data_IF_272813868951
#
_entry.id   IF_272813868951
#
_cell.length_a   1.000
_cell.length_b   1.000
_cell.length_c   1.000
_cell.angle_alpha   90.00
_cell.angle_beta   90.00
_cell.angle_gamma   90.00
#
_symmetry.space_group_name_H-M   'P 1'
#
loop_
_entity.id
_entity.type
_entity.pdbx_description
1 polymer ?
#
# COMPACT_ATOMS: atom_id res chain seq x y z
N UNK A 1 3.75 7.87 14.37
CA UNK A 1 4.20 6.73 15.14
C UNK A 1 5.59 7.39 15.34
N UNK A 2 6.28 7.90 16.40
CA UNK A 2 7.12 8.23 17.06
C UNK A 2 8.68 7.68 16.70
N UNK A 3 8.45 6.71 15.27
CA UNK A 3 9.77 6.61 15.24
C UNK A 3 10.82 7.24 14.48
N UNK A 4 11.15 7.85 15.34
CA UNK A 4 12.53 9.53 15.27
C UNK A 4 13.40 8.90 14.33
N UNK A 5 13.64 9.94 13.03
CA UNK A 5 14.53 10.00 12.72
C UNK A 5 16.37 10.30 12.77
N UNK A 6 17.50 9.20 12.97
CA UNK A 6 17.10 8.49 12.35
C UNK A 6 16.67 7.05 13.01
N UNK A 7 15.89 6.44 11.83
CA UNK A 7 15.43 5.13 12.44
C UNK A 7 16.66 3.84 12.32
N UNK A 8 16.63 2.60 13.18
CA UNK A 8 16.85 1.61 12.68
C UNK A 8 16.12 0.66 12.04
N UNK A 9 17.01 0.29 10.98
CA UNK A 9 16.49 -0.65 9.91
C UNK A 9 15.61 -1.96 10.39
N UNK A 10 14.52 -1.93 9.76
CA UNK A 10 13.07 -3.23 10.21
C UNK A 10 13.55 -4.30 9.28
N UNK A 11 13.29 -5.33 9.74
CA UNK A 11 13.10 -6.72 9.00
C UNK A 11 11.60 -7.35 9.11
N UNK A 12 11.64 -8.17 8.47
CA UNK A 12 10.33 -8.86 9.11
C UNK A 12 11.31 -10.38 9.26
N UNK A 13 10.67 -11.47 10.29
CA UNK A 13 11.20 -11.92 10.58
C UNK A 13 9.99 -13.46 10.94
N UNK A 14 10.47 -14.87 10.76
CA UNK A 14 9.39 -15.93 10.54
C UNK A 14 9.24 -16.50 9.20
N UNK A 15 8.07 -16.89 9.28
CA UNK A 15 7.31 -17.57 8.38
C UNK A 15 6.30 -16.49 7.07
N UNK A 16 6.32 -16.62 5.95
CA UNK A 16 5.79 -15.83 5.04
C UNK A 16 4.51 -15.15 5.40
N UNK A 17 3.80 -16.34 5.83
CA UNK A 17 1.96 -16.61 6.89
C UNK A 17 2.45 -16.02 7.86
N UNK A 18 3.53 -15.78 8.70
CA UNK A 18 3.06 -15.10 10.25
C UNK A 18 4.28 -14.16 10.41
N UNK A 19 4.63 -13.83 9.59
CA UNK A 19 6.00 -12.94 9.70
C UNK A 19 5.96 -11.86 10.57
N UNK A 20 6.57 -11.32 11.44
CA UNK A 20 6.61 -10.24 12.25
C UNK A 20 7.43 -9.18 12.01
N UNK A 21 6.95 -7.78 12.37
CA UNK A 21 8.17 -6.63 11.60
C UNK A 21 9.36 -6.25 13.27
N UNK A 22 10.74 -6.67 13.00
CA UNK A 22 11.36 -6.38 14.06
C UNK A 22 12.26 -5.20 13.52
N UNK A 23 12.72 -4.05 14.57
CA UNK A 23 14.04 -3.04 14.32
C UNK A 23 15.14 -4.30 15.17
N UNK A 24 16.01 -3.42 13.86
CA UNK A 24 17.50 -4.05 14.28
C UNK A 24 18.10 -4.45 15.82
N UNK A 25 17.15 -4.01 16.63
CA UNK A 25 17.55 -3.86 18.04
C UNK A 25 16.36 -4.94 18.85
N UNK A 26 16.29 -5.58 18.07
CA UNK A 26 14.65 -6.94 18.27
C UNK A 26 13.55 -6.06 18.78
N UNK A 27 13.00 -5.05 18.67
CA UNK A 27 11.82 -4.61 19.04
C UNK A 27 11.00 -5.18 17.97
N UNK A 28 10.14 -5.61 18.58
CA UNK A 28 8.33 -5.46 17.35
C UNK A 28 7.46 -4.04 17.13
N UNK A 29 7.72 -4.07 15.95
CA UNK A 29 7.07 -2.84 15.43
C UNK A 29 6.01 -2.97 14.10
N UNK A 30 5.47 -4.42 13.99
CA UNK A 30 4.60 -4.42 13.36
C UNK A 30 3.28 -4.12 13.43
N UNK A 31 2.81 -3.87 15.03
CA UNK A 31 1.76 -2.98 15.36
C UNK A 31 1.45 -1.70 15.42
N UNK A 32 2.65 -1.27 15.74
CA UNK A 32 2.77 0.38 15.02
C UNK A 32 2.66 0.65 14.01
N UNK A 33 3.36 -0.18 12.97
CA UNK A 33 3.48 -0.21 11.65
C UNK A 33 1.83 -0.52 11.28
N UNK A 34 0.98 -0.87 11.37
CA UNK A 34 -0.17 -1.28 11.14
C UNK A 34 -1.00 -0.24 11.52
N UNK A 35 -1.26 0.08 12.81
CA UNK A 35 -1.38 1.41 13.46
C UNK A 35 -1.60 3.02 12.72
N UNK A 36 0.09 3.29 12.27
CA UNK A 36 0.05 3.53 10.97
C UNK A 36 -0.66 4.44 10.29
N UNK A 37 -0.59 2.82 9.04
CA UNK A 37 -1.11 2.71 7.97
C UNK A 37 -2.70 3.36 8.15
N UNK A 38 -3.59 2.64 9.64
CA UNK A 38 -4.57 2.93 10.05
C UNK A 38 -4.93 4.76 9.82
N UNK A 39 -3.92 4.98 10.69
CA UNK A 39 -4.57 6.54 10.76
C UNK A 39 -4.07 7.23 9.47
N UNK A 40 -3.18 6.54 8.33
CA UNK A 40 -2.91 7.22 7.35
C UNK A 40 -4.46 7.01 6.27
N UNK A 41 -4.93 5.93 6.59
CA UNK A 41 -6.09 5.63 6.15
C UNK A 41 -7.49 6.46 6.44
N UNK A 42 -7.44 6.99 7.66
CA UNK A 42 -8.29 8.48 8.13
C UNK A 42 -8.39 9.03 7.15
N UNK A 43 -7.31 9.73 6.08
CA UNK A 43 -6.70 10.42 4.95
C UNK A 43 -7.51 10.31 3.67
N UNK A 44 -8.44 9.26 3.86
CA UNK A 44 -8.97 8.39 2.60
C UNK A 44 -9.21 9.35 1.93
N UNK A 45 -10.04 10.79 1.89
CA UNK A 45 -11.00 11.48 0.64
C UNK A 45 -10.10 12.54 0.24
N UNK A 46 -8.94 12.58 0.94
CA UNK A 46 -7.70 13.43 0.56
C UNK A 46 -6.43 12.41 -0.70
N UNK A 47 -7.15 11.12 -0.33
CA UNK A 47 -6.24 10.17 -1.40
C UNK A 47 -6.52 9.41 -2.74
N UNK A 48 -6.20 9.67 -3.63
CA UNK A 48 -6.46 9.11 -4.65
C UNK A 48 -5.12 7.81 -5.88
N UNK A 49 -4.26 7.89 -4.45
CA UNK A 49 -3.33 6.72 -4.82
C UNK A 49 -2.04 6.54 -4.15
N UNK A 50 -1.59 5.33 -4.01
CA UNK A 50 -0.10 5.56 -2.99
C UNK A 50 0.64 5.10 -4.13
N UNK A 51 1.76 5.44 -3.37
CA UNK A 51 3.24 4.82 -3.69
C UNK A 51 3.99 4.59 -2.85
N UNK A 52 4.35 3.26 -3.28
CA UNK A 52 5.07 2.64 -1.99
C UNK A 52 6.32 1.95 -2.50
N UNK A 53 7.61 3.13 -1.82
CA UNK A 53 8.93 2.86 -1.63
C UNK A 53 9.49 1.49 -2.36
N UNK A 54 10.22 0.66 -3.18
CA UNK A 54 10.80 -0.30 -3.27
C UNK A 54 11.93 -0.62 -2.25
N UNK A 55 11.90 -2.01 -1.83
CA UNK A 55 13.23 -1.82 -1.09
C UNK A 55 12.34 -1.88 0.40
N UNK A 56 11.64 -1.04 0.85
CA UNK A 56 11.70 -0.69 2.36
C UNK A 56 10.83 -1.92 3.47
N UNK A 57 11.64 -2.58 4.00
CA UNK A 57 11.29 -3.35 4.83
C UNK A 57 9.91 -3.19 5.56
N UNK A 58 9.22 -2.22 5.70
CA UNK A 58 8.39 -1.51 6.74
C UNK A 58 7.19 -1.30 5.49
N UNK A 59 7.39 -1.32 3.97
CA UNK A 59 6.78 -0.80 3.20
C UNK A 59 6.48 -1.58 1.49
N UNK A 60 6.88 -1.94 1.85
CA UNK A 60 7.17 -2.84 0.36
C UNK A 60 5.66 -3.54 -0.12
N UNK A 61 5.19 -3.30 -0.96
CA UNK A 61 4.20 -3.87 -1.41
C UNK A 61 4.14 -5.22 -1.68
N UNK A 62 5.28 -5.46 -2.40
CA UNK A 62 5.11 -7.26 -3.26
C UNK A 62 6.75 -7.29 -2.76
N UNK A 63 7.25 -8.93 -2.69
CA UNK A 63 8.42 -9.14 -2.70
C UNK A 63 9.21 -8.76 -1.60
N UNK A 64 8.47 -8.71 -0.24
CA UNK A 64 9.13 -7.76 0.97
C UNK A 64 10.10 -9.55 2.01
N UNK A 65 11.60 -8.80 2.18
CA UNK A 65 12.12 -10.23 2.08
C UNK A 65 11.93 -10.54 3.66
N UNK A 66 12.14 -11.80 4.16
CA UNK A 66 11.29 -12.61 5.18
C UNK A 66 12.22 -13.21 5.64
N UNK A 67 13.09 -13.21 6.67
CA UNK A 67 14.29 -13.82 7.31
C UNK A 67 13.49 -15.01 8.09
N UNK A 68 13.80 -16.24 7.79
CA UNK A 68 13.51 -17.02 8.87
C UNK A 68 13.95 -17.22 10.46
N UNK A 69 13.95 -17.71 11.38
CA UNK A 69 14.37 -17.21 12.68
C UNK A 69 15.22 -18.21 13.03
N UNK A 70 15.37 -19.22 12.48
CA UNK A 70 16.50 -20.32 12.41
C UNK A 70 17.74 -19.85 11.56
N UNK A 71 18.15 -19.11 10.73
CA UNK A 71 19.18 -18.48 10.18
C UNK A 71 18.62 -18.96 8.92
N UNK A 72 19.25 -18.17 7.88
CA UNK A 72 19.14 -19.20 6.14
C UNK A 72 18.62 -17.63 5.09
N UNK A 73 18.45 -18.06 3.99
CA UNK A 73 18.39 -17.47 2.72
C UNK A 73 17.17 -16.71 2.86
N UNK A 74 16.68 -15.28 3.04
CA UNK A 74 15.41 -14.43 3.04
C UNK A 74 14.48 -14.62 2.15
N UNK A 75 13.32 -14.87 1.89
CA UNK A 75 12.52 -15.29 1.12
C UNK A 75 11.73 -13.79 0.40
N UNK A 76 11.88 -13.99 -0.72
CA UNK A 76 10.81 -12.47 -0.99
C UNK A 76 9.29 -12.49 -1.68
N UNK A 77 8.94 -13.01 -0.65
CA UNK A 77 7.63 -13.23 -0.59
C UNK A 77 6.30 -12.79 0.31
N UNK A 78 5.67 -11.76 -0.28
CA UNK A 78 4.79 -11.21 0.86
C UNK A 78 4.50 -9.74 0.62
N UNK A 79 4.16 -8.91 1.63
CA UNK A 79 3.31 -7.71 1.79
C UNK A 79 4.12 -6.89 3.50
N UNK A 80 4.49 -5.92 2.94
CA UNK A 80 5.03 -5.20 4.48
C UNK A 80 3.80 -4.81 5.47
N UNK A 81 4.30 -4.89 6.38
CA UNK A 81 2.72 -4.77 7.25
C UNK A 81 1.97 -3.55 7.63
N UNK A 82 2.61 -2.46 7.32
CA UNK A 82 1.92 -0.87 6.77
C UNK A 82 1.27 -1.37 5.79
N UNK A 83 1.71 -2.05 3.91
CA UNK A 83 1.06 -1.86 2.98
C UNK A 83 -0.01 -2.77 3.49
N UNK A 84 -0.12 -4.13 3.69
CA UNK A 84 -1.26 -4.93 3.87
C UNK A 84 -2.02 -3.69 4.63
N UNK A 85 -1.83 -3.33 5.89
CA UNK A 85 -3.20 -2.48 6.77
C UNK A 85 -3.68 -1.57 6.21
N UNK A 86 -2.80 -0.91 4.88
CA UNK A 86 -3.42 -0.01 4.33
C UNK A 86 -4.32 0.22 2.79
N UNK A 87 -3.71 -1.31 2.47
CA UNK A 87 -5.07 -1.95 1.70
C UNK A 87 -6.05 -2.41 1.97
N UNK A 88 -5.82 -3.44 2.96
CA UNK A 88 -6.76 -3.66 4.47
C UNK A 88 -8.84 -2.45 4.46
N UNK A 89 -7.49 -1.28 4.44
CA UNK A 89 -8.04 -0.03 5.29
C UNK A 89 -9.07 0.57 3.78
N UNK A 90 -8.53 0.65 2.64
CA UNK A 90 -8.76 1.32 1.41
C UNK A 90 -8.53 0.72 0.33
N UNK A 91 -9.29 -0.73 0.39
CA UNK A 91 -9.09 -1.67 -0.67
C UNK A 91 -9.73 -1.07 -1.87
N UNK A 92 -10.59 0.10 -2.05
CA UNK A 92 -10.67 1.31 -3.42
C UNK A 92 -9.49 1.67 -3.68
N UNK A 93 -8.48 2.15 -2.80
CA UNK A 93 -7.41 2.68 -3.11
C UNK A 93 -6.31 2.02 -4.17
N UNK A 94 -6.19 3.06 -4.93
CA UNK A 94 -5.15 2.34 -6.39
C UNK A 94 -3.84 2.91 -5.53
N UNK A 95 -2.97 1.64 -5.59
CA UNK A 95 -1.51 1.23 -4.92
C UNK A 95 -0.51 1.02 -6.16
N UNK A 96 0.75 0.84 -5.83
CA UNK A 96 1.73 0.77 -6.74
C UNK A 96 3.28 0.67 -6.09
N UNK A 97 4.08 0.43 -6.54
CA UNK A 97 6.16 0.27 -6.33
C UNK A 97 5.99 1.36 -6.88
N UNK A 98 7.07 2.37 -6.88
CA UNK A 98 7.92 3.12 -6.96
C UNK A 98 8.78 2.29 -8.49
N UNK A 99 9.51 0.68 -8.01
CA UNK A 99 10.12 0.25 -8.71
C UNK A 99 9.32 0.30 -10.05
N UNK A 100 8.07 -0.57 -10.01
CA UNK A 100 7.14 -0.62 -11.22
C UNK A 100 6.59 0.34 -11.86
N UNK A 101 6.71 1.52 -11.58
CA UNK A 101 6.18 2.51 -12.25
C UNK A 101 7.53 2.79 -13.54
N UNK A 102 8.63 2.46 -13.31
CA UNK A 102 9.38 2.63 -14.37
C UNK A 102 8.86 1.89 -15.70
N UNK A 103 8.03 1.12 -15.59
CA UNK A 103 7.20 0.49 -16.50
C UNK A 103 6.73 1.24 -17.18
N UNK A 104 6.56 2.03 -18.35
CA UNK A 104 5.39 2.78 -18.98
C UNK A 104 4.04 2.15 -18.52
N UNK A 105 4.24 0.91 -19.12
CA UNK A 105 2.43 0.28 -19.17
C UNK A 105 2.07 0.18 -17.71
N UNK A 106 2.74 -0.05 -16.80
CA UNK A 106 2.21 -0.22 -15.42
C UNK A 106 1.99 1.17 -14.72
N UNK A 107 2.89 2.29 -15.00
CA UNK A 107 3.03 3.30 -14.99
C UNK A 107 1.39 3.93 -15.51
N UNK A 108 1.11 4.03 -16.48
CA UNK A 108 0.10 4.63 -17.23
C UNK A 108 -1.13 3.72 -16.82
N UNK A 109 -1.37 2.52 -16.28
CA UNK A 109 -2.43 1.51 -15.70
C UNK A 109 -2.82 1.78 -14.07
N UNK A 110 -1.59 2.42 -13.91
CA UNK A 110 -1.46 3.05 -12.07
C UNK A 110 -2.38 4.53 -12.15
N UNK A 111 -1.63 5.37 -13.06
CA UNK A 111 -2.52 6.63 -13.32
C UNK A 111 -3.95 6.74 -13.64
N UNK A 112 -3.85 5.34 -14.68
CA UNK A 112 -5.73 5.70 -15.21
C UNK A 112 -6.39 5.30 -13.73
N UNK A 113 -5.97 4.43 -12.96
CA UNK A 113 -6.91 4.18 -11.75
C UNK A 113 -7.05 5.13 -10.96
N UNK A 114 -5.82 5.74 -10.76
CA UNK A 114 -5.86 7.00 -10.11
C UNK A 114 -7.10 8.13 -10.32
N UNK A 115 -6.75 8.63 -11.93
CA UNK A 115 -7.44 9.70 -12.48
C UNK A 115 -9.32 8.51 -12.26
N UNK A 116 -9.33 7.63 -12.21
CA UNK A 116 -10.59 6.89 -12.20
C UNK A 116 -11.43 7.12 -10.59
N UNK A 117 -10.28 7.01 -9.65
CA UNK A 117 -10.77 6.64 -8.49
C UNK A 117 -10.90 8.59 -7.89
N UNK A 118 -10.18 9.37 -8.44
CA UNK A 118 -10.71 10.92 -8.28
C UNK A 118 -11.63 11.47 -8.47
N UNK A 119 -12.13 10.93 -9.55
CA UNK A 119 -13.42 11.22 -10.13
C UNK A 119 -14.48 10.71 -9.33
N UNK A 120 -14.31 9.30 -9.11
CA UNK A 120 -15.31 8.56 -8.45
C UNK A 120 -15.63 9.25 -6.85
N UNK A 121 -14.35 9.78 -6.23
CA UNK A 121 -14.53 10.86 -5.00
C UNK A 121 -14.99 11.86 -5.28
N UNK A 122 -14.86 12.65 -6.29
CA UNK A 122 -15.62 14.04 -6.55
C UNK A 122 -17.28 13.78 -7.00
N UNK A 123 -17.12 12.97 -7.11
CA UNK A 123 -19.20 12.42 -7.69
C UNK A 123 -19.31 11.83 -6.55
N UNK A 124 -19.07 10.94 -5.34
CA UNK A 124 -19.46 11.02 -4.19
C UNK A 124 -19.72 12.45 -3.32
N UNK A 125 -18.35 13.18 -3.37
CA UNK A 125 -18.89 14.12 -2.82
C UNK A 125 -20.13 14.92 -3.20
N UNK A 126 -20.55 14.92 -4.18
CA UNK A 126 -20.81 16.31 -5.47
C UNK A 126 -22.80 15.72 -4.88
N UNK A 127 -22.77 14.31 -4.55
CA UNK A 127 -24.32 13.66 -4.52
C UNK A 127 -24.30 12.51 -5.55
N UNK A 128 -24.47 11.74 -5.44
CA UNK A 128 -24.83 10.22 -5.95
C UNK A 128 -26.42 10.02 -6.60
N UNK A 129 -26.47 10.37 -8.32
CA UNK A 129 -27.64 9.79 -8.98
C UNK A 129 -27.46 8.92 -9.87
N UNK A 130 -28.52 8.54 -10.14
CA UNK A 130 -28.73 7.31 -11.11
C UNK A 130 -27.59 7.64 -12.70
N UNK A 131 -27.91 8.58 -13.21
CA UNK A 131 -27.45 9.12 -14.39
C UNK A 131 -25.69 8.93 -14.21
N UNK A 132 -25.28 9.54 -13.23
CA UNK A 132 -23.89 10.05 -12.79
C UNK A 132 -23.13 8.32 -12.52
N UNK A 133 -23.39 7.78 -12.23
CA UNK A 133 -23.57 6.47 -12.06
C UNK A 133 -22.84 5.72 -13.47
N UNK A 134 -24.11 5.52 -14.23
CA UNK A 134 -24.05 5.31 -15.74
C UNK A 134 -23.02 6.00 -16.11
N UNK A 135 -23.00 7.20 -16.38
CA UNK A 135 -21.79 7.79 -16.89
C UNK A 135 -20.81 7.52 -16.45
N UNK A 136 -20.40 7.63 -15.53
CA UNK A 136 -19.35 7.20 -14.62
C UNK A 136 -18.38 5.91 -15.14
N UNK A 137 -19.53 4.92 -15.20
CA UNK A 137 -18.97 3.17 -15.40
C UNK A 137 -18.89 3.23 -17.51
N UNK A 138 -19.80 4.54 -17.99
CA UNK A 138 -19.66 4.60 -19.45
C UNK A 138 -18.23 4.68 -19.64
N UNK A 139 -17.56 6.07 -18.91
CA UNK A 139 -16.19 6.50 -19.23
C UNK A 139 -15.31 5.27 -19.00
N UNK A 140 -15.20 4.69 -17.67
CA UNK A 140 -14.36 3.57 -17.55
C UNK A 140 -14.28 2.27 -18.29
N UNK A 141 -15.64 2.00 -18.71
CA UNK A 141 -15.93 0.41 -18.93
C UNK A 141 -14.77 0.01 -19.66
N UNK A 142 -13.99 0.43 -20.65
CA UNK A 142 -12.88 -0.21 -21.37
C UNK A 142 -11.33 0.17 -20.69
N UNK A 143 -10.86 0.98 -19.54
CA UNK A 143 -9.87 1.57 -18.67
C UNK A 143 -9.34 0.90 -17.20
N UNK A 144 -10.53 0.12 -17.26
CA UNK A 144 -10.15 -0.69 -15.55
C UNK A 144 -10.66 -2.09 -15.85
#
# INVERSE_FOLDING_TARGET
SGLGTPRPAIRREGTPEAAEARSRDGLAVGGALAEYARRVAQRADTLDGFIFMQRSPSCGLQRVKVYPEGGGAPRAEGRGRFAAALCEALPELPVEEEGRLHDPVLRENFLTRVYAHAHWQALRQRGLSHSAIVAFHSRYKYQL
#
